data_IF_732397743924
#
_entry.id   IF_732397743924
#
_cell.length_a   1.000
_cell.length_b   1.000
_cell.length_c   1.000
_cell.angle_alpha   90.00
_cell.angle_beta   90.00
_cell.angle_gamma   90.00
#
_symmetry.space_group_name_H-M   'P 1'
#
loop_
_entity.id
_entity.type
_entity.pdbx_description
1 polymer ?
#
# COMPACT_ATOMS: atom_id res chain seq x y z
N UNK A 1 -14.72 -16.55 -62.99
CA UNK A 1 -14.94 -17.11 -61.47
C UNK A 1 -14.24 -16.42 -60.64
N UNK A 2 -14.80 -15.81 -59.69
CA UNK A 2 -14.08 -14.88 -58.59
C UNK A 2 -13.69 -16.05 -57.79
N UNK A 3 -11.61 -15.88 -57.27
CA UNK A 3 -11.69 -16.37 -56.64
C UNK A 3 -11.94 -15.81 -55.05
N UNK A 4 -12.15 -16.65 -54.66
CA UNK A 4 -12.95 -16.90 -52.99
C UNK A 4 -11.21 -16.57 -52.11
N UNK A 5 -10.72 -15.53 -51.40
CA UNK A 5 -9.95 -14.76 -50.60
C UNK A 5 -10.08 -15.57 -49.25
N UNK A 6 -9.08 -16.73 -49.00
CA UNK A 6 -9.16 -17.53 -47.72
C UNK A 6 -9.42 -15.98 -46.44
N UNK A 7 -11.06 -16.62 -45.52
CA UNK A 7 -10.84 -16.14 -44.34
C UNK A 7 -9.31 -16.15 -43.68
N UNK A 8 -9.47 -15.09 -43.18
CA UNK A 8 -8.27 -14.78 -42.47
C UNK A 8 -8.99 -16.04 -40.76
N UNK A 9 -8.11 -16.90 -40.73
CA UNK A 9 -7.96 -17.79 -39.42
C UNK A 9 -8.14 -16.60 -38.02
N UNK A 10 -8.99 -16.45 -37.39
CA UNK A 10 -8.89 -15.60 -36.04
C UNK A 10 -7.73 -16.65 -35.40
N UNK A 11 -6.54 -16.20 -35.06
CA UNK A 11 -5.76 -16.36 -34.17
C UNK A 11 -6.49 -17.31 -32.99
N UNK A 12 -6.17 -18.91 -32.81
CA UNK A 12 -6.72 -19.30 -31.66
C UNK A 12 -5.82 -18.84 -30.66
N UNK A 13 -6.56 -18.19 -29.83
CA UNK A 13 -5.82 -17.53 -28.24
C UNK A 13 -5.29 -18.91 -27.56
N UNK A 14 -4.21 -18.65 -27.47
CA UNK A 14 -3.83 -19.65 -26.45
C UNK A 14 -3.22 -19.38 -25.08
N UNK A 15 -3.97 -18.52 -24.51
CA UNK A 15 -4.17 -18.01 -23.04
C UNK A 15 -5.55 -18.04 -22.51
N UNK A 16 -5.84 -18.09 -21.25
CA UNK A 16 -6.64 -17.27 -20.76
C UNK A 16 -7.34 -15.94 -20.98
N UNK A 17 -8.18 -15.73 -21.67
CA UNK A 17 -8.26 -14.25 -22.02
C UNK A 17 -9.30 -13.66 -20.90
N UNK A 18 -9.73 -14.53 -19.93
CA UNK A 18 -10.94 -14.29 -18.79
C UNK A 18 -10.02 -14.07 -17.56
N UNK A 19 -8.99 -14.42 -17.87
CA UNK A 19 -7.63 -14.15 -16.44
C UNK A 19 -7.17 -12.98 -16.65
N UNK A 20 -6.60 -13.11 -18.19
CA UNK A 20 -4.84 -12.30 -18.68
C UNK A 20 -5.37 -11.33 -19.80
N UNK A 21 -4.45 -10.49 -19.51
CA UNK A 21 -4.41 -9.20 -20.83
C UNK A 21 -3.63 -10.05 -22.05
N UNK A 22 -2.81 -11.11 -22.02
CA UNK A 22 -1.86 -11.35 -22.59
C UNK A 22 -1.02 -12.83 -22.19
N UNK A 23 -0.64 -13.47 -23.21
CA UNK A 23 0.09 -14.79 -22.92
C UNK A 23 1.34 -14.24 -22.10
N UNK A 24 2.04 -13.39 -22.30
CA UNK A 24 3.40 -12.82 -21.41
C UNK A 24 2.67 -12.74 -20.00
N UNK A 25 1.47 -12.25 -19.79
CA UNK A 25 0.65 -12.02 -18.94
C UNK A 25 0.87 -13.05 -17.35
N UNK A 26 -0.15 -14.49 -18.40
CA UNK A 26 -0.02 -15.77 -17.74
C UNK A 26 1.08 -16.20 -17.12
N UNK A 27 2.09 -15.84 -18.80
CA UNK A 27 3.20 -16.69 -17.52
C UNK A 27 4.12 -16.09 -16.72
N UNK A 28 4.03 -14.45 -16.72
CA UNK A 28 4.26 -13.66 -15.53
C UNK A 28 3.45 -14.25 -13.98
N UNK A 29 2.40 -14.48 -13.98
CA UNK A 29 1.49 -14.74 -13.30
C UNK A 29 1.66 -16.21 -12.19
N UNK A 30 2.17 -17.01 -13.61
CA UNK A 30 2.85 -18.80 -13.44
C UNK A 30 3.83 -18.86 -12.97
N UNK A 31 5.02 -18.06 -13.41
CA UNK A 31 6.55 -18.35 -13.12
C UNK A 31 7.01 -17.46 -12.12
N UNK A 32 6.37 -16.04 -11.65
CA UNK A 32 6.99 -15.06 -10.70
C UNK A 32 5.43 -15.06 -9.69
N UNK A 33 4.48 -14.24 -9.87
CA UNK A 33 3.80 -13.21 -8.88
C UNK A 33 2.88 -14.78 -8.09
N UNK A 34 2.69 -15.97 -8.62
CA UNK A 34 1.97 -16.93 -7.87
C UNK A 34 2.65 -16.98 -6.59
N UNK A 35 3.88 -16.85 -6.93
CA UNK A 35 4.58 -17.72 -5.77
C UNK A 35 4.75 -16.45 -5.27
N UNK A 36 5.09 -15.24 -5.20
CA UNK A 36 5.15 -13.93 -4.20
C UNK A 36 4.47 -14.29 -3.11
N UNK A 37 4.62 -13.92 -1.94
CA UNK A 37 3.95 -13.83 -0.45
C UNK A 37 3.33 -12.03 -0.87
N UNK A 38 1.99 -12.38 -0.11
CA UNK A 38 1.59 -10.48 -0.33
C UNK A 38 2.03 -10.19 0.99
N UNK A 39 2.69 -8.29 0.70
CA UNK A 39 2.96 -7.89 1.81
C UNK A 39 1.49 -7.12 2.72
N UNK A 40 1.01 -8.08 3.18
CA UNK A 40 0.06 -7.59 4.55
C UNK A 40 0.01 -6.74 5.25
N UNK A 41 -0.81 -5.70 4.74
CA UNK A 41 -1.52 -4.21 5.79
C UNK A 41 -0.92 -5.07 7.15
N UNK A 42 -0.57 -3.79 7.87
CA UNK A 42 -0.58 -3.86 9.54
C UNK A 42 -1.89 -3.33 10.53
N UNK A 43 -2.27 -3.29 11.13
CA UNK A 43 -3.72 -2.99 11.91
C UNK A 43 -3.17 -2.48 13.31
N UNK A 44 -3.45 -0.90 13.58
CA UNK A 44 -3.93 -0.45 14.67
C UNK A 44 -5.37 -1.34 15.32
N UNK A 45 -4.79 -1.68 16.09
CA UNK A 45 -6.07 -2.33 17.32
C UNK A 45 -6.31 -1.17 18.36
N UNK A 46 -7.40 -0.53 18.03
CA UNK A 46 -8.47 0.19 18.77
C UNK A 46 -8.35 0.50 20.40
N UNK A 47 -7.86 -0.53 20.98
CA UNK A 47 -7.55 -0.86 22.59
C UNK A 47 -5.95 -0.99 22.67
N UNK A 48 -5.27 -0.98 21.84
CA UNK A 48 -3.83 -0.63 22.05
C UNK A 48 -3.55 0.88 22.40
N UNK A 49 -4.26 1.97 22.06
CA UNK A 49 -4.22 3.20 21.80
C UNK A 49 -4.56 3.75 23.23
N UNK A 50 -5.13 3.17 24.05
CA UNK A 50 -5.97 3.87 25.34
C UNK A 50 -4.72 4.73 26.40
N UNK A 51 -3.24 4.55 26.33
CA UNK A 51 -2.59 5.15 27.58
C UNK A 51 -1.20 5.62 26.92
N UNK A 52 -0.68 5.34 26.08
CA UNK A 52 0.63 5.84 25.67
C UNK A 52 0.38 7.09 24.12
N UNK A 53 -0.73 6.44 23.54
CA UNK A 53 -1.12 6.59 21.87
C UNK A 53 -1.95 7.48 21.63
N UNK A 54 -2.63 8.58 22.93
CA UNK A 54 -3.28 9.73 22.34
C UNK A 54 -2.82 11.12 21.01
N UNK A 55 -1.54 11.17 21.10
CA UNK A 55 -0.66 11.96 20.40
C UNK A 55 -0.82 11.50 18.81
N UNK A 56 -0.24 10.19 18.71
CA UNK A 56 -0.42 9.59 17.43
C UNK A 56 -2.21 9.37 16.91
N UNK A 57 -2.78 9.29 18.10
CA UNK A 57 -4.07 9.03 17.60
C UNK A 57 -4.81 10.53 17.23
N UNK A 58 -4.16 11.22 17.67
CA UNK A 58 -4.75 12.86 17.10
C UNK A 58 -4.07 13.20 15.81
N UNK A 59 -2.03 12.42 15.41
CA UNK A 59 -1.62 13.28 14.34
C UNK A 59 -3.29 11.73 13.43
N UNK A 60 -2.82 10.88 13.56
CA UNK A 60 -3.73 10.02 12.35
C UNK A 60 -5.21 10.77 12.29
N UNK A 61 -5.91 11.38 13.46
CA UNK A 61 -7.18 12.10 13.18
C UNK A 61 -6.77 13.51 12.09
N UNK A 62 -5.75 13.82 12.68
CA UNK A 62 -5.56 15.20 11.75
C UNK A 62 -5.39 14.80 10.62
N UNK A 63 -4.99 13.72 10.19
CA UNK A 63 -4.55 13.40 8.74
C UNK A 63 -5.62 12.68 7.72
N UNK A 64 -6.38 12.05 8.85
CA UNK A 64 -8.08 11.51 8.27
C UNK A 64 -7.74 10.28 8.11
N UNK A 65 -6.72 9.62 9.01
CA UNK A 65 -6.33 8.16 8.28
C UNK A 65 -6.87 6.94 9.51
N UNK A 66 -6.83 7.93 11.00
CA UNK A 66 -7.37 6.63 11.99
C UNK A 66 -8.61 5.78 11.25
N UNK A 67 -9.66 6.16 10.88
CA UNK A 67 -10.80 5.03 10.63
C UNK A 67 -10.12 4.70 9.98
N UNK A 68 -9.61 4.48 8.97
CA UNK A 68 -8.78 3.69 7.79
C UNK A 68 -7.70 2.94 8.35
N UNK A 69 -6.66 3.03 9.16
CA UNK A 69 -5.90 2.42 9.81
C UNK A 69 -6.27 1.43 11.34
N UNK A 70 -7.56 1.84 11.65
CA UNK A 70 -8.44 0.64 12.58
C UNK A 70 -9.14 -0.04 12.16
N UNK A 71 -9.66 -0.36 10.58
CA UNK A 71 -10.33 -1.13 9.57
C UNK A 71 -9.63 -2.15 8.61
N UNK A 72 -9.89 -3.64 9.23
CA UNK A 72 -9.93 -4.70 8.71
C UNK A 72 -10.80 -5.52 7.55
N UNK A 73 -10.16 -5.37 6.84
CA UNK A 73 -11.62 -6.14 5.40
C UNK A 73 -10.61 -7.19 5.02
N UNK A 74 -11.47 -8.41 4.24
CA UNK A 74 -11.24 -9.57 3.85
C UNK A 74 -10.25 -9.63 2.35
N UNK A 75 -9.02 -9.76 3.02
CA UNK A 75 -7.97 -10.35 1.71
C UNK A 75 -8.66 -11.02 0.73
N UNK A 76 -8.68 -11.17 -0.91
CA UNK A 76 -8.95 -12.16 -1.76
C UNK A 76 -7.58 -12.32 -2.67
N UNK A 77 -6.43 -13.26 -2.02
CA UNK A 77 -5.33 -12.98 -2.42
C UNK A 77 -5.11 -13.48 -4.30
N UNK A 78 -5.78 -14.37 -4.63
CA UNK A 78 -5.71 -14.57 -6.37
C UNK A 78 -5.93 -13.96 -6.73
N UNK A 79 -6.71 -13.26 -6.45
CA UNK A 79 -7.43 -11.63 -7.21
C UNK A 79 -6.51 -10.61 -7.35
N UNK A 80 -6.08 -10.42 -6.07
CA UNK A 80 -4.88 -9.91 -6.18
C UNK A 80 -3.69 -9.87 -6.89
N UNK A 81 -3.15 -11.06 -6.40
CA UNK A 81 -2.28 -11.93 -7.60
C UNK A 81 -2.41 -11.54 -9.36
N UNK A 82 -3.65 -11.67 -9.76
CA UNK A 82 -4.48 -11.38 -11.07
C UNK A 82 -4.01 -9.93 -11.41
N UNK A 83 -4.53 -9.16 -10.45
CA UNK A 83 -4.15 -7.78 -10.74
C UNK A 83 -2.99 -7.43 -10.89
N UNK A 84 -1.97 -7.60 -10.04
CA UNK A 84 -0.66 -7.21 -10.07
C UNK A 84 0.25 -7.87 -11.65
N UNK A 85 -0.31 -9.32 -11.91
CA UNK A 85 0.21 -9.98 -13.19
C UNK A 85 -0.14 -9.02 -14.16
N UNK A 86 -1.18 -8.63 -13.94
CA UNK A 86 -1.79 -7.73 -15.10
C UNK A 86 -1.69 -6.74 -15.00
N UNK A 87 -0.87 -5.70 -14.36
CA UNK A 87 -0.85 -4.58 -13.89
C UNK A 87 0.17 -3.66 -15.33
N UNK A 88 -0.39 -2.64 -15.89
CA UNK A 88 -0.15 -2.24 -16.87
C UNK A 88 1.30 -1.46 -16.60
N UNK A 89 2.39 -1.34 -17.57
CA UNK A 89 3.08 0.32 -16.86
C UNK A 89 2.54 1.31 -17.28
N UNK A 90 2.88 1.96 -16.10
CA UNK A 90 2.12 3.72 -16.37
C UNK A 90 3.10 4.31 -16.13
N UNK A 91 3.14 5.68 -16.84
CA UNK A 91 4.00 6.84 -16.87
C UNK A 91 3.13 7.97 -16.17
N UNK A 92 1.21 7.80 -15.99
CA UNK A 92 0.69 8.43 -14.99
C UNK A 92 0.39 7.45 -13.87
N UNK A 93 -0.46 8.78 -12.62
CA UNK A 93 -0.86 8.03 -11.33
C UNK A 93 -1.65 7.72 -11.50
N UNK A 94 -1.95 6.65 -12.71
CA UNK A 94 -2.97 5.50 -12.50
C UNK A 94 -2.56 4.11 -12.88
N UNK A 95 -3.12 3.62 -11.79
CA UNK A 95 -2.92 1.70 -12.37
C UNK A 95 -3.94 1.38 -12.46
N UNK A 96 -3.63 0.94 -13.66
CA UNK A 96 -4.30 0.45 -15.18
C UNK A 96 -3.96 -1.18 -14.90
N UNK A 97 -5.01 -2.11 -15.01
CA UNK A 97 -5.20 -3.89 -15.11
C UNK A 97 -6.24 -4.64 -15.14
N UNK A 98 -6.76 -5.64 -15.04
CA UNK A 98 -7.51 -6.94 -15.55
C UNK A 98 -7.62 -7.38 -14.40
N UNK A 99 -8.78 -8.12 -13.77
CA UNK A 99 -9.23 -9.15 -12.87
C UNK A 99 -10.54 -9.63 -13.44
N UNK A 100 -10.77 -11.34 -13.93
CA UNK A 100 -11.69 -11.78 -14.13
C UNK A 100 -12.67 -11.05 -14.88
N UNK A 101 -12.25 -10.40 -16.10
CA UNK A 101 -12.92 -10.15 -17.53
C UNK A 101 -13.06 -8.22 -17.31
N UNK A 102 -13.10 -8.15 -16.04
CA UNK A 102 -13.38 -6.58 -15.45
C UNK A 102 -11.60 -6.00 -16.07
N UNK A 103 -11.62 -5.06 -17.02
CA UNK A 103 -10.56 -3.71 -17.03
C UNK A 103 -10.92 -2.68 -15.79
N UNK A 104 -10.09 -2.60 -14.81
CA UNK A 104 -9.38 -1.93 -14.08
C UNK A 104 -8.53 -0.57 -13.44
N UNK A 105 -9.24 0.27 -13.21
CA UNK A 105 -8.07 1.35 -13.37
C UNK A 105 -8.14 2.13 -12.02
N UNK A 106 -7.32 2.43 -10.95
CA UNK A 106 -7.21 2.73 -9.60
C UNK A 106 -6.41 4.20 -10.20
N UNK A 107 -7.00 5.02 -9.80
CA UNK A 107 -7.22 6.33 -9.56
C UNK A 107 -6.93 6.90 -7.85
N UNK A 108 -6.13 8.08 -7.62
CA UNK A 108 -6.17 8.44 -6.35
C UNK A 108 -7.52 8.81 -5.63
N UNK A 109 -8.46 9.24 -6.51
CA UNK A 109 -9.90 9.55 -6.38
C UNK A 109 -10.67 8.25 -5.43
N UNK A 110 -10.52 7.09 -6.43
CA UNK A 110 -11.18 5.91 -6.17
C UNK A 110 -10.46 5.00 -5.12
N UNK A 111 -9.40 5.29 -4.46
CA UNK A 111 -8.55 4.84 -3.18
C UNK A 111 -9.04 5.92 -2.25
N UNK A 112 -9.26 7.02 -2.29
CA UNK A 112 -9.72 8.09 -1.07
C UNK A 112 -11.53 7.70 -1.18
N UNK A 113 -12.16 7.38 -1.62
CA UNK A 113 -13.43 7.35 -1.90
C UNK A 113 -13.38 5.96 -1.06
N UNK A 114 -12.69 4.92 -1.96
CA UNK A 114 -13.21 3.25 -0.70
C UNK A 114 -12.35 3.73 0.71
N UNK A 115 -11.45 4.19 0.87
CA UNK A 115 -10.80 4.42 2.18
C UNK A 115 -11.60 5.21 3.41
N UNK A 116 -12.17 6.31 2.39
CA UNK A 116 -12.61 7.25 3.63
C UNK A 116 -11.19 8.31 4.08
N UNK A 117 -10.10 8.65 3.06
CA UNK A 117 -9.44 9.65 3.36
C UNK A 117 -9.65 10.57 2.39
N UNK A 118 -8.23 11.53 2.87
CA UNK A 118 -8.07 13.26 2.04
C UNK A 118 -7.67 12.69 1.05
N UNK A 119 -7.85 12.93 -0.22
CA UNK A 119 -6.96 13.30 -1.60
C UNK A 119 -6.13 14.73 -1.72
N UNK A 120 -5.76 14.95 -1.05
CA UNK A 120 -5.21 16.33 -1.17
C UNK A 120 -3.78 16.38 -0.02
N UNK A 121 -3.23 17.32 -0.29
CA UNK A 121 -1.73 17.59 0.40
C UNK A 121 -0.59 17.31 -0.54
N UNK A 122 0.67 17.45 0.25
CA UNK A 122 1.93 17.28 -0.59
C UNK A 122 1.67 15.51 -1.30
N UNK A 123 2.56 15.65 -2.40
CA UNK A 123 2.69 13.88 -3.34
C UNK A 123 4.01 14.05 -3.06
N UNK A 124 4.97 14.85 -2.98
CA UNK A 124 6.58 14.53 -2.78
C UNK A 124 6.69 15.01 -1.43
N UNK A 125 8.51 14.96 -1.19
CA UNK A 125 8.55 15.26 0.26
C UNK A 125 10.48 16.35 -0.15
N UNK A 126 9.97 16.77 -1.33
CA UNK A 126 11.81 17.77 -1.88
C UNK A 126 11.20 19.15 -1.05
N UNK A 127 10.51 19.66 -0.66
CA UNK A 127 10.14 20.89 -0.12
C UNK A 127 10.53 20.50 1.80
N UNK A 128 10.20 19.52 2.11
CA UNK A 128 10.65 19.02 3.55
C UNK A 128 11.98 18.72 3.60
N UNK A 129 12.35 19.60 4.39
CA UNK A 129 14.30 20.26 4.57
C UNK A 129 14.36 18.61 5.45
N UNK A 130 15.62 18.10 5.14
CA UNK A 130 15.93 16.23 5.81
C UNK A 130 16.35 16.87 6.88
N UNK A 131 17.39 18.06 7.63
CA UNK A 131 17.29 18.49 8.86
C UNK A 131 16.39 18.88 9.83
N UNK A 132 15.30 19.47 9.28
CA UNK A 132 14.50 19.69 9.86
C UNK A 132 13.36 18.29 10.39
N UNK A 133 12.97 17.47 9.32
CA UNK A 133 12.60 16.21 9.28
C UNK A 133 12.96 15.52 10.62
N UNK A 134 14.49 15.23 10.47
CA UNK A 134 15.24 14.54 11.75
C UNK A 134 15.09 15.17 13.47
N UNK A 135 15.12 16.75 13.23
CA UNK A 135 14.35 17.49 14.55
C UNK A 135 13.04 17.49 15.04
N UNK A 136 12.26 17.19 14.35
CA UNK A 136 10.90 16.66 14.23
C UNK A 136 10.84 15.28 14.85
N UNK A 137 11.55 14.58 14.01
CA UNK A 137 11.28 12.83 14.74
C UNK A 137 12.07 12.94 15.82
N UNK A 138 12.74 13.26 16.35
CA UNK A 138 13.97 13.45 17.39
C UNK A 138 12.95 14.31 18.40
N UNK A 139 12.34 15.18 18.17
CA UNK A 139 11.67 16.13 19.14
C UNK A 139 12.99 16.77 20.14
N UNK A 140 13.75 16.99 19.03
CA UNK A 140 15.00 18.23 19.73
C UNK A 140 15.75 18.62 18.07
N UNK A 141 16.88 19.99 18.52
CA UNK A 141 17.07 20.62 17.98
C UNK A 141 18.90 20.31 17.84
N UNK A 142 19.17 19.71 18.63
CA UNK A 142 21.06 19.85 19.18
C UNK A 142 20.61 18.29 18.70
N UNK A 143 21.09 17.64 17.83
CA UNK A 143 21.61 16.86 17.35
C UNK A 143 23.03 17.02 16.14
N UNK A 144 23.54 15.74 16.27
CA UNK A 144 25.03 15.87 15.21
C UNK A 144 24.00 15.70 13.77
N UNK A 145 24.44 16.72 12.67
CA UNK A 145 23.51 16.18 11.43
C UNK A 145 24.11 15.32 10.62
N UNK A 146 25.28 14.87 10.81
CA UNK A 146 25.97 13.63 9.98
C UNK A 146 25.28 12.27 11.07
N UNK A 147 24.58 12.16 11.93
CA UNK A 147 24.34 10.89 12.71
C UNK A 147 23.46 9.99 11.54
N UNK A 148 23.63 8.99 11.72
CA UNK A 148 22.59 7.96 11.00
C UNK A 148 21.39 7.88 12.44
N UNK A 149 20.09 8.35 11.80
CA UNK A 149 19.05 7.87 12.84
C UNK A 149 19.18 6.03 12.72
N UNK A 150 18.27 5.93 14.04
CA UNK A 150 17.65 4.55 14.37
C UNK A 150 16.21 4.88 14.78
N UNK A 151 16.19 3.48 14.44
CA UNK A 151 14.65 3.61 15.30
C UNK A 151 14.61 3.65 17.15
N UNK A 152 15.67 3.41 17.38
CA UNK A 152 16.08 3.11 18.83
C UNK A 152 16.30 4.83 19.44
N UNK A 153 16.18 5.90 18.27
CA UNK A 153 16.64 7.28 18.71
C UNK A 153 15.45 8.06 18.44
N UNK A 154 14.40 7.26 18.07
CA UNK A 154 13.43 7.87 17.72
C UNK A 154 12.43 7.94 19.01
N UNK A 155 11.52 8.77 19.53
CA UNK A 155 10.46 8.58 20.81
C UNK A 155 9.58 7.86 20.45
N UNK A 156 8.80 7.11 21.43
CA UNK A 156 7.75 5.89 21.31
C UNK A 156 6.91 6.25 20.37
N UNK A 157 6.28 7.29 20.23
CA UNK A 157 5.52 8.15 19.81
C UNK A 157 5.65 8.24 17.72
N UNK A 158 7.06 8.07 17.78
CA UNK A 158 7.64 8.71 16.43
C UNK A 158 7.86 7.31 15.84
N UNK A 159 8.14 6.18 16.62
CA UNK A 159 8.58 4.54 16.18
C UNK A 159 7.04 4.33 15.70
N UNK A 160 6.03 4.57 16.57
CA UNK A 160 4.52 3.96 16.37
C UNK A 160 4.32 4.25 14.69
N UNK A 161 4.54 5.80 14.36
CA UNK A 161 4.10 6.29 13.26
C UNK A 161 4.98 5.63 12.29
N UNK A 162 6.73 5.37 12.70
CA UNK A 162 7.42 4.63 11.78
C UNK A 162 6.94 3.78 11.16
N UNK A 163 6.63 2.72 11.98
CA UNK A 163 6.29 1.20 12.14
C UNK A 163 4.89 1.45 11.11
N UNK A 164 3.61 1.88 11.46
CA UNK A 164 2.39 2.34 10.32
C UNK A 164 2.95 2.88 8.96
N UNK A 165 3.91 3.68 9.00
CA UNK A 165 4.54 4.64 7.47
C UNK A 165 5.15 3.19 6.73
N UNK A 166 6.17 2.17 7.55
CA UNK A 166 6.59 1.32 6.37
C UNK A 166 6.26 0.03 6.93
N UNK A 167 5.00 -0.37 7.50
CA UNK A 167 4.47 -1.42 7.24
C UNK A 167 2.71 -1.60 6.92
N UNK A 168 2.46 -0.42 6.54
CA UNK A 168 1.07 -0.28 5.97
C UNK A 168 0.57 0.93 5.08
N UNK A 169 1.38 2.19 5.53
CA UNK A 169 1.19 3.17 4.22
C UNK A 169 2.16 3.42 2.96
N UNK A 170 3.28 2.83 3.57
CA UNK A 170 4.15 2.49 1.94
C UNK A 170 5.10 1.20 2.83
N UNK A 171 4.60 -0.10 2.62
CA UNK A 171 4.99 -1.04 2.93
C UNK A 171 6.11 -1.61 2.37
N UNK A 172 7.06 -1.78 3.10
CA UNK A 172 8.63 -1.98 2.24
C UNK A 172 9.31 -3.42 2.98
N UNK A 173 10.31 -3.86 2.10
CA UNK A 173 10.79 -5.03 3.01
C UNK A 173 11.93 -5.13 3.30
N UNK A 174 12.38 -5.99 4.05
CA UNK A 174 13.78 -5.47 5.15
C UNK A 174 13.62 -5.20 6.37
N UNK A 175 14.52 -4.11 6.73
CA UNK A 175 14.74 -3.67 8.16
C UNK A 175 13.71 -2.73 8.22
N UNK A 176 13.29 -2.62 9.25
CA UNK A 176 12.62 -1.21 10.07
C UNK A 176 13.30 -0.43 10.95
N UNK A 177 14.12 -1.05 11.35
CA UNK A 177 15.04 -0.32 12.26
C UNK A 177 16.30 1.23 11.90
N UNK A 178 16.06 1.38 10.33
CA UNK A 178 16.80 2.18 9.57
C UNK A 178 15.81 3.29 9.24
N UNK A 179 15.35 4.26 9.45
CA UNK A 179 14.04 4.97 8.04
C UNK A 179 15.14 5.64 7.43
N UNK A 180 14.07 5.25 6.44
CA UNK A 180 15.33 6.08 5.55
C UNK A 180 14.65 7.93 5.28
N UNK A 181 15.40 8.62 4.66
CA UNK A 181 15.13 10.07 4.51
C UNK A 181 13.75 10.53 4.37
N UNK A 182 13.18 9.62 2.96
CA UNK A 182 11.51 9.68 2.78
C UNK A 182 10.70 9.19 4.11
N UNK A 183 11.15 8.30 5.17
CA UNK A 183 10.10 7.81 6.46
C UNK A 183 10.40 8.84 7.00
N UNK A 184 11.67 9.58 7.54
CA UNK A 184 11.92 10.59 8.13
C UNK A 184 10.91 11.64 8.03
N UNK A 185 10.44 12.23 6.74
CA UNK A 185 9.81 13.60 6.23
C UNK A 185 8.69 13.05 6.01
N UNK A 186 8.23 11.61 5.42
CA UNK A 186 6.70 12.09 5.84
C UNK A 186 6.36 11.44 7.37
N UNK A 187 7.22 11.09 8.38
CA UNK A 187 6.96 10.96 9.91
C UNK A 187 6.89 12.80 10.13
N UNK A 188 7.88 13.47 10.21
CA UNK A 188 7.36 14.82 9.93
C UNK A 188 6.44 15.88 9.73
N UNK A 189 6.27 15.42 8.29
CA UNK A 189 4.96 15.83 8.28
C UNK A 189 3.43 15.73 9.00
N UNK A 190 3.63 14.26 9.18
CA UNK A 190 2.36 13.78 10.32
C UNK A 190 2.92 14.35 11.32
N UNK A 191 3.57 14.69 12.08
CA UNK A 191 4.01 15.13 13.54
C UNK A 191 3.60 16.92 13.23
N UNK A 192 4.02 17.47 12.07
CA UNK A 192 3.56 18.85 11.91
C UNK A 192 1.81 19.79 11.57
N UNK A 193 1.27 18.11 11.01
CA UNK A 193 -0.25 18.46 10.39
C UNK A 193 0.01 19.01 9.15
N UNK A 194 1.40 18.70 8.48
CA UNK A 194 1.38 18.94 6.70
C UNK A 194 0.64 17.67 6.20
N UNK A 195 -0.53 18.05 5.14
CA UNK A 195 -1.29 17.26 4.32
C UNK A 195 -0.65 16.37 3.82
N UNK A 196 -0.67 15.01 3.45
CA UNK A 196 -0.03 14.32 2.59
C UNK A 196 -1.44 13.74 1.58
N UNK A 197 -0.95 13.82 0.62
CA UNK A 197 -1.56 12.58 -0.40
C UNK A 197 -1.70 11.21 -0.72
N UNK A 198 -2.41 10.91 0.49
CA UNK A 198 -1.70 9.42 0.66
C UNK A 198 -2.25 8.37 -0.75
N UNK A 199 -3.41 8.48 -1.23
CA UNK A 199 -4.11 8.19 -2.21
C UNK A 199 -2.96 8.05 -3.41
N UNK A 200 -2.47 9.17 -3.89
CA UNK A 200 -0.98 9.38 -4.81
C UNK A 200 -0.22 8.08 -4.58
N UNK A 201 0.41 8.76 -2.88
CA UNK A 201 1.34 7.68 -2.36
C UNK A 201 1.34 6.08 -2.98
N UNK A 202 0.83 5.70 -2.38
CA UNK A 202 -0.40 4.15 -2.61
C UNK A 202 0.01 3.87 -4.51
N UNK A 203 -0.09 4.51 -4.91
CA UNK A 203 -0.56 4.26 -6.35
C UNK A 203 0.84 4.37 -6.90
N UNK A 204 1.37 4.96 -6.72
CA UNK A 204 3.42 5.34 -7.07
C UNK A 204 3.74 3.82 -6.52
N UNK A 205 3.61 3.55 -5.81
CA UNK A 205 4.52 2.49 -4.55
C UNK A 205 4.05 1.40 -5.50
N UNK A 206 2.46 1.10 -5.78
CA UNK A 206 2.18 -0.18 -6.43
C UNK A 206 2.91 -0.19 -7.96
N UNK A 207 3.14 0.97 -8.67
CA UNK A 207 3.18 1.23 -9.70
C UNK A 207 5.33 0.80 -9.73
N UNK A 208 5.45 1.35 -9.01
CA UNK A 208 7.07 1.36 -8.60
C UNK A 208 7.50 0.41 -8.05
N UNK A 209 6.78 -0.84 -7.26
CA UNK A 209 7.08 -2.27 -6.70
C UNK A 209 5.72 -3.17 -7.16
N UNK A 210 5.83 -3.26 -8.22
CA UNK A 210 4.69 -4.24 -8.70
C UNK A 210 5.13 -6.05 -8.11
N UNK A 211 6.54 -6.20 -8.09
CA UNK A 211 6.60 -7.45 -7.55
C UNK A 211 6.73 -8.12 -6.03
N UNK A 212 6.02 -6.78 -5.36
CA UNK A 212 6.37 -7.46 -3.96
C UNK A 212 4.78 -7.17 -3.27
N UNK A 213 3.87 -7.23 -4.28
CA UNK A 213 2.21 -7.41 -4.22
C UNK A 213 1.74 -6.43 -2.72
N UNK A 214 2.20 -5.06 -3.07
CA UNK A 214 1.61 -4.34 -1.94
C UNK A 214 0.02 -4.21 -2.00
N UNK A 215 -0.30 -4.03 -0.74
CA UNK A 215 -1.75 -3.49 -0.49
C UNK A 215 -2.88 -4.69 -0.60
N UNK A 216 -3.01 -5.79 -0.41
CA UNK A 216 -3.58 -6.60 -0.71
C UNK A 216 -4.97 -6.35 -0.50
N UNK A 217 -5.59 -5.86 0.98
CA UNK A 217 -6.71 -5.49 1.37
C UNK A 217 -7.65 -4.65 1.03
N UNK A 218 -6.60 -3.56 0.44
CA UNK A 218 -7.13 -2.22 -0.27
C UNK A 218 -7.53 -3.09 -1.31
N UNK A 219 -6.93 -3.57 -2.78
CA UNK A 219 -7.12 -3.78 -3.70
C UNK A 219 -8.35 -4.77 -3.34
N UNK A 220 -8.73 -5.74 -2.78
CA UNK A 220 -9.86 -6.38 -1.59
C UNK A 220 -11.09 -5.10 -1.64
N UNK A 221 -10.91 -4.54 -0.96
CA UNK A 221 -12.06 -3.38 -1.00
C UNK A 221 -12.36 -2.83 -2.32
N UNK A 222 -11.33 -2.17 -3.00
CA UNK A 222 -11.56 -2.11 -4.38
C UNK A 222 -12.69 -2.65 -5.12
N UNK A 223 -12.18 -4.14 -5.39
CA UNK A 223 -12.94 -5.05 -5.68
C UNK A 223 -14.06 -5.25 -5.77
N UNK A 224 -14.53 -5.03 -4.16
CA UNK A 224 -16.23 -5.10 -3.50
C UNK A 224 -16.29 -3.48 -4.03
N UNK A 225 -16.40 -2.53 -3.80
CA UNK A 225 -16.29 -0.97 -4.04
C UNK A 225 -16.95 -1.01 -6.08
N UNK A 226 -16.29 -1.84 -6.46
CA UNK A 226 -16.62 -2.10 -7.87
C UNK A 226 -17.68 -2.99 -8.18
N UNK A 227 -17.94 -3.74 -7.17
CA UNK A 227 -19.11 -4.87 -7.41
C UNK A 227 -18.54 -6.21 -8.22
N UNK A 228 -16.98 -6.14 -8.10
CA UNK A 228 -16.68 -7.21 -8.86
C UNK A 228 -17.82 -8.92 -8.98
N UNK A 229 -18.23 -9.45 -9.68
CA UNK A 229 -18.53 -10.85 -9.85
C UNK A 229 -17.65 -11.77 -9.09
N UNK A 230 -17.42 -11.79 -7.81
CA UNK A 230 -16.34 -12.56 -7.20
C UNK A 230 -17.07 -14.12 -7.08
N UNK A 231 -16.75 -15.10 -7.21
CA UNK A 231 -17.03 -16.52 -7.07
C UNK A 231 -17.11 -16.89 -5.61
N UNK A 232 -18.31 -17.66 -5.39
CA UNK A 232 -18.71 -17.87 -3.85
C UNK A 232 -17.37 -18.93 -3.43
N UNK A 233 -16.57 -19.74 -4.45
CA UNK A 233 -15.45 -20.90 -4.07
C UNK A 233 -14.25 -19.68 -4.23
N UNK A 234 -14.07 -18.03 -4.38
CA UNK A 234 -12.67 -17.53 -3.83
C UNK A 234 -12.38 -17.76 -2.81
N UNK A 235 -11.01 -18.26 -3.25
CA UNK A 235 -10.07 -18.62 -1.85
C UNK A 235 -10.00 -16.83 -1.09
N UNK A 236 -10.53 -16.66 0.37
CA UNK A 236 -10.61 -15.15 1.26
C UNK A 236 -9.78 -15.80 2.56
N UNK A 237 -9.43 -14.46 2.61
CA UNK A 237 -8.81 -14.92 4.03
C UNK A 237 -9.33 -13.18 5.08
N UNK A 238 -9.42 -13.65 6.25
CA UNK A 238 -9.70 -12.58 7.28
C UNK A 238 -8.83 -12.29 8.01
N UNK A 239 -8.02 -11.09 8.34
CA UNK A 239 -6.76 -10.77 8.63
C UNK A 239 -7.36 -10.85 10.22
N UNK A 240 -6.75 -11.87 10.73
CA UNK A 240 -6.29 -11.63 12.12
C UNK A 240 -5.71 -10.85 13.45
N UNK A 241 -6.23 -10.77 14.19
CA UNK A 241 -5.31 -9.95 15.61
C UNK A 241 -3.65 -10.12 15.21
N UNK A 242 -3.67 -10.97 15.11
CA UNK A 242 -1.76 -11.15 15.05
C UNK A 242 -1.39 -10.23 14.03
N UNK A 243 -2.24 -9.71 12.88
CA UNK A 243 -1.60 -8.96 11.82
C UNK A 243 -1.82 -7.29 12.35
N UNK A 244 -2.35 -6.72 13.50
CA UNK A 244 -2.24 -5.67 14.20
C UNK A 244 -0.66 -5.43 14.42
N UNK A 245 -0.22 -4.20 14.73
CA UNK A 245 1.15 -3.28 15.25
C UNK A 245 1.25 -4.68 16.19
N UNK A 246 2.12 -5.93 15.78
CA UNK A 246 1.82 -6.81 16.75
C UNK A 246 2.88 -6.54 18.08
N UNK A 247 2.44 -6.81 19.49
CA UNK A 247 2.93 -6.93 20.61
C UNK A 247 5.08 -6.88 20.26
N UNK A 248 4.93 -7.79 19.12
CA UNK A 248 6.23 -8.14 18.93
C UNK A 248 7.02 -6.54 17.92
N UNK A 249 6.09 -5.60 17.13
CA UNK A 249 6.88 -4.74 16.24
C UNK A 249 6.90 -3.58 17.88
N UNK A 250 5.79 -3.41 18.55
CA UNK A 250 5.69 -2.66 19.56
C UNK A 250 7.09 -2.91 20.96
N UNK A 251 7.19 -3.97 21.04
CA UNK A 251 8.56 -5.07 21.96
C UNK A 251 9.52 -4.59 21.54
N UNK A 252 9.63 -4.54 20.04
CA UNK A 252 10.84 -4.28 19.34
C UNK A 252 11.03 -2.80 19.78
N UNK A 253 10.18 -1.70 19.29
CA UNK A 253 9.62 -0.82 19.89
C UNK A 253 10.35 -0.23 20.63
N UNK A 254 9.97 -0.91 22.51
CA UNK A 254 10.50 -1.00 23.66
C UNK A 254 8.71 -0.29 24.27
N UNK A 255 7.48 -0.71 23.81
CA UNK A 255 6.36 -0.38 23.91
C UNK A 255 5.70 -1.89 24.72
#
# INVERSE_FOLDING_TARGET
MAARQPRASQAAIDYDNELFLSKEKEIRYNSVINFVKLNNEKWLASDILVSNIAIVKSWLEGMGWFDYLCSSHIIYPRLVKLFYANLETSTTCVANSFVLGNPISITPELIAETLGIPNSGITHFNDVEKLEAIGICLERLDFNPIMTVTSSHLPIATRIILLLVTNTLLPREGSHTLPSERDLKFIACVKNGTLVNLPYLIINHMLSRPNHIPYPMLLSRIFASLNLDIPDDEHNVKPSYKQLINKVGLRNCNI
#
